data_IF_727294149714
#
_entry.id   IF_727294149714
#
_cell.length_a   1.000
_cell.length_b   1.000
_cell.length_c   1.000
_cell.angle_alpha   90.00
_cell.angle_beta   90.00
_cell.angle_gamma   90.00
#
_symmetry.space_group_name_H-M   'P 1'
#
loop_
_entity.id
_entity.type
_entity.pdbx_description
1 polymer ?
#
# COMPACT_ATOMS: atom_id res chain seq x y z
N UNK A 1 63.71 -13.38 13.62
CA UNK A 1 62.43 -14.03 14.02
C UNK A 1 61.28 -13.92 12.17
N UNK A 2 60.43 -14.46 11.94
CA UNK A 2 59.72 -14.50 10.95
C UNK A 2 58.90 -13.69 10.91
N UNK A 3 59.16 -12.07 10.98
CA UNK A 3 58.55 -10.87 10.98
C UNK A 3 58.09 -10.62 9.34
N UNK A 4 58.60 -11.27 8.63
CA UNK A 4 58.10 -10.86 7.05
C UNK A 4 56.77 -12.00 6.92
N UNK A 5 57.06 -13.23 7.39
CA UNK A 5 55.78 -14.17 7.49
C UNK A 5 55.17 -13.63 8.23
N UNK A 6 55.02 -13.15 9.63
CA UNK A 6 53.76 -12.98 10.56
C UNK A 6 52.97 -11.73 9.63
N UNK A 7 53.84 -10.06 8.93
CA UNK A 7 53.07 -9.61 8.21
C UNK A 7 52.17 -10.13 7.18
N UNK A 8 52.94 -10.93 6.34
CA UNK A 8 51.98 -12.26 5.28
C UNK A 8 50.89 -12.29 5.74
N UNK A 9 50.61 -13.20 6.72
CA UNK A 9 49.40 -14.14 7.50
C UNK A 9 48.36 -12.94 7.97
N UNK A 10 49.19 -12.13 8.47
CA UNK A 10 47.82 -10.57 8.76
C UNK A 10 47.55 -10.57 7.32
N UNK A 11 48.38 -9.57 6.83
CA UNK A 11 47.41 -9.00 5.23
C UNK A 11 46.61 -10.33 4.66
N UNK A 12 47.04 -11.80 4.85
CA UNK A 12 46.35 -12.73 4.06
C UNK A 12 44.55 -12.83 4.76
N UNK A 13 45.09 -12.84 6.01
CA UNK A 13 43.97 -12.81 6.76
C UNK A 13 42.74 -11.46 6.77
N UNK A 14 43.32 -10.43 6.95
CA UNK A 14 42.95 -9.18 6.63
C UNK A 14 41.98 -9.60 5.19
N UNK A 15 42.68 -9.78 4.01
CA UNK A 15 42.29 -9.77 2.69
C UNK A 15 41.29 -10.69 2.63
N UNK A 16 41.09 -11.92 3.61
CA UNK A 16 40.34 -13.25 3.58
C UNK A 16 38.93 -12.42 3.98
N UNK A 17 39.13 -11.97 5.17
CA UNK A 17 38.16 -11.00 6.07
C UNK A 17 37.52 -10.34 5.17
N UNK A 18 37.83 -9.44 4.11
CA UNK A 18 37.33 -8.38 3.36
C UNK A 18 36.36 -9.08 2.70
N UNK A 19 37.39 -10.06 1.60
CA UNK A 19 36.73 -11.07 0.70
C UNK A 19 35.22 -11.83 1.30
N UNK A 20 35.31 -11.82 2.23
CA UNK A 20 34.38 -12.78 2.94
C UNK A 20 32.94 -11.76 3.24
N UNK A 21 33.64 -10.21 4.17
CA UNK A 21 32.50 -9.39 4.13
C UNK A 21 32.09 -9.04 2.74
N UNK A 22 32.86 -8.28 1.44
CA UNK A 22 32.00 -8.18 0.44
C UNK A 22 30.85 -9.53 0.00
N UNK A 23 31.18 -10.65 -0.18
CA UNK A 23 30.39 -11.93 -0.26
C UNK A 23 29.21 -11.48 0.22
N UNK A 24 29.40 -11.48 1.92
CA UNK A 24 27.83 -11.25 2.62
C UNK A 24 27.02 -10.15 1.78
N UNK A 25 28.05 -9.16 1.72
CA UNK A 25 26.77 -7.97 1.23
C UNK A 25 26.61 -8.15 -0.05
N UNK A 26 26.96 -8.66 -0.99
CA UNK A 26 26.49 -9.03 -2.37
C UNK A 26 25.47 -10.26 -1.88
N UNK A 27 25.21 -11.28 -1.43
CA UNK A 27 24.26 -12.25 -0.91
C UNK A 27 23.41 -11.85 -1.00
N UNK A 28 23.28 -10.84 0.55
CA UNK A 28 22.30 -10.01 0.93
C UNK A 28 21.52 -9.05 -0.17
N UNK A 29 22.66 -8.22 -0.87
CA UNK A 29 21.96 -7.52 -1.94
C UNK A 29 21.39 -8.17 -3.19
N UNK A 30 21.74 -9.28 -3.28
CA UNK A 30 20.81 -10.50 -4.36
C UNK A 30 19.62 -10.93 -3.68
N UNK A 31 19.65 -11.67 -2.31
CA UNK A 31 18.67 -11.76 -1.25
C UNK A 31 17.74 -10.63 -1.45
N UNK A 32 17.84 -9.63 -1.29
CA UNK A 32 17.22 -8.57 -1.05
C UNK A 32 16.76 -7.77 -2.28
N UNK A 33 17.42 -7.99 -3.42
CA UNK A 33 17.67 -7.14 -4.62
C UNK A 33 16.16 -8.09 -5.22
N UNK A 34 16.25 -9.30 -5.54
CA UNK A 34 15.81 -10.13 -6.35
C UNK A 34 14.36 -10.32 -5.40
N UNK A 35 13.17 -11.06 -6.36
CA UNK A 35 11.80 -11.52 -6.32
C UNK A 35 11.51 -10.85 -5.03
N UNK A 36 11.50 -9.75 -4.52
CA UNK A 36 10.33 -8.76 -4.19
C UNK A 36 8.93 -8.74 -4.57
N UNK A 37 8.02 -9.14 -3.78
CA UNK A 37 6.43 -9.17 -4.22
C UNK A 37 6.04 -8.13 -4.90
N UNK A 38 6.37 -6.29 -4.85
CA UNK A 38 6.49 -5.55 -4.78
C UNK A 38 6.62 -4.98 -6.50
N UNK A 39 7.66 -6.00 -6.67
CA UNK A 39 8.50 -5.29 -7.94
C UNK A 39 7.93 -6.67 -8.62
N UNK A 40 7.55 -7.83 -8.48
CA UNK A 40 6.78 -8.76 -9.34
C UNK A 40 5.14 -8.07 -9.66
N UNK A 41 4.53 -7.71 -8.44
CA UNK A 41 3.43 -6.87 -9.20
C UNK A 41 3.49 -5.77 -10.27
N UNK A 42 4.18 -4.64 -9.93
CA UNK A 42 4.91 -4.00 -11.20
C UNK A 42 5.12 -4.68 -12.26
N UNK A 43 5.67 -5.25 -12.40
CA UNK A 43 5.97 -6.03 -13.24
C UNK A 43 4.89 -6.32 -14.09
N UNK A 44 4.07 -7.10 -13.43
CA UNK A 44 2.38 -7.87 -14.14
C UNK A 44 1.78 -6.47 -13.93
N UNK A 45 1.92 -5.26 -13.70
CA UNK A 45 0.93 -4.12 -14.18
C UNK A 45 1.43 -4.01 -15.54
N UNK A 46 2.96 -3.54 -15.49
CA UNK A 46 4.09 -2.93 -16.81
C UNK A 46 2.71 -4.57 -17.97
N UNK A 47 3.03 -5.16 -17.65
CA UNK A 47 2.50 -6.42 -18.51
C UNK A 47 1.11 -6.30 -18.97
N UNK A 48 0.06 -5.26 -18.33
CA UNK A 48 -0.72 -5.05 -18.82
C UNK A 48 -1.38 -3.75 -19.20
N UNK A 49 0.03 -2.77 -18.89
CA UNK A 49 -0.60 -1.62 -19.86
C UNK A 49 -0.42 -1.85 -21.19
N UNK A 50 1.15 -3.00 -21.32
CA UNK A 50 1.32 -3.13 -22.86
C UNK A 50 0.15 -3.72 -23.56
N UNK A 51 -0.60 -4.59 -22.77
CA UNK A 51 -1.02 -5.76 -23.52
C UNK A 51 -2.66 -4.74 -23.47
N UNK A 52 -3.18 -3.38 -23.22
CA UNK A 52 -3.98 -2.34 -23.47
C UNK A 52 -3.36 -2.05 -24.38
N UNK A 53 -2.49 -1.42 -24.37
CA UNK A 53 -1.87 -0.77 -25.24
C UNK A 53 -1.49 -1.46 -26.92
N UNK A 54 -1.30 -2.14 -27.11
CA UNK A 54 -1.44 -3.27 -27.66
C UNK A 54 -3.02 -3.79 -28.74
N UNK A 55 -3.79 -3.39 -27.90
CA UNK A 55 -5.40 -3.80 -28.12
C UNK A 55 -5.98 -2.34 -28.44
N UNK A 56 -5.26 -1.14 -28.71
CA UNK A 56 -5.82 0.14 -29.01
C UNK A 56 -6.09 0.38 -30.72
N UNK A 57 -6.95 1.27 -31.53
CA UNK A 57 -6.75 1.82 -32.50
C UNK A 57 -5.83 2.49 -32.63
N UNK A 58 -5.17 2.91 -34.01
CA UNK A 58 -4.10 3.61 -34.29
C UNK A 58 -4.40 4.38 -33.75
N UNK A 59 -5.19 5.43 -33.65
CA UNK A 59 -5.54 7.00 -33.54
C UNK A 59 -5.65 7.24 -31.82
N UNK A 60 -6.10 5.88 -31.32
CA UNK A 60 -5.77 5.55 -29.83
C UNK A 60 -4.80 5.83 -29.23
N UNK A 61 -3.75 4.81 -29.63
CA UNK A 61 -2.32 4.96 -29.50
C UNK A 61 -1.13 5.61 -29.62
N UNK A 62 -1.54 6.92 -30.34
CA UNK A 62 -0.70 7.90 -30.15
C UNK A 62 -1.03 8.92 -29.10
N UNK A 63 -2.36 8.85 -28.59
CA UNK A 63 -2.78 9.67 -27.47
C UNK A 63 -2.41 9.17 -26.02
N UNK A 64 -2.61 7.86 -26.14
CA UNK A 64 -2.56 7.30 -24.48
C UNK A 64 -0.84 6.99 -24.18
N UNK A 65 -0.98 7.27 -22.65
CA UNK A 65 0.27 7.51 -21.99
C UNK A 65 0.86 5.51 -22.07
N UNK A 66 2.13 5.58 -22.41
CA UNK A 66 2.98 4.68 -23.06
C UNK A 66 3.04 3.70 -21.82
N UNK A 67 3.14 2.26 -21.88
CA UNK A 67 3.91 1.46 -21.13
C UNK A 67 4.94 1.70 -20.21
N UNK A 68 5.81 2.50 -21.45
CA UNK A 68 7.20 2.97 -20.79
C UNK A 68 6.92 3.93 -19.91
N UNK A 69 5.83 4.86 -19.42
CA UNK A 69 6.51 6.03 -18.83
C UNK A 69 5.84 5.87 -17.31
N UNK A 70 5.41 4.30 -16.99
CA UNK A 70 5.51 3.59 -15.38
C UNK A 70 7.21 3.60 -15.18
N UNK A 71 7.43 4.45 -13.96
CA UNK A 71 9.02 4.04 -13.29
C UNK A 71 8.42 3.10 -11.76
N UNK A 72 9.49 1.88 -12.15
CA UNK A 72 9.55 0.97 -11.34
C UNK A 72 9.92 1.37 -9.98
N UNK A 73 9.41 1.43 -8.91
CA UNK A 73 10.07 1.47 -7.41
C UNK A 73 9.31 1.91 -6.34
N UNK A 74 9.57 1.93 -5.34
CA UNK A 74 8.71 1.73 -3.65
C UNK A 74 8.02 3.09 -3.99
N UNK A 75 6.69 3.50 -3.99
CA UNK A 75 5.89 4.45 -3.90
C UNK A 75 5.40 4.70 -2.42
N UNK A 76 5.47 5.93 -2.20
CA UNK A 76 5.19 6.38 -0.21
C UNK A 76 4.66 7.26 -0.33
N UNK A 77 3.59 7.05 0.17
CA UNK A 77 2.45 8.28 0.62
C UNK A 77 2.99 8.77 1.96
N UNK A 78 3.36 9.97 2.39
CA UNK A 78 3.54 10.46 3.80
C UNK A 78 2.80 11.74 4.01
N UNK A 79 1.76 10.93 5.18
CA UNK A 79 0.96 11.54 5.77
C UNK A 79 0.62 12.10 7.41
N UNK A 80 2.13 12.65 7.39
CA UNK A 80 2.26 13.50 8.71
C UNK A 80 0.74 13.84 9.44
N UNK A 81 -0.06 14.92 8.91
CA UNK A 81 -1.28 15.31 9.73
C UNK A 81 -2.31 13.82 10.36
N UNK A 82 -1.83 12.71 9.15
CA UNK A 82 -2.56 11.72 9.73
C UNK A 82 -1.63 10.55 10.91
N UNK A 83 -0.17 11.10 11.28
CA UNK A 83 0.16 10.04 11.62
C UNK A 83 0.55 8.94 10.58
N UNK A 84 0.44 8.69 9.66
CA UNK A 84 0.60 7.54 8.58
C UNK A 84 1.43 7.72 7.38
N UNK A 85 2.07 6.73 7.21
CA UNK A 85 3.03 5.70 6.04
C UNK A 85 2.63 4.97 5.29
N UNK A 86 2.11 5.38 3.87
CA UNK A 86 1.79 4.50 2.86
C UNK A 86 2.10 3.80 1.91
N UNK A 87 2.38 2.52 1.46
CA UNK A 87 3.07 2.07 0.33
C UNK A 87 2.34 1.18 -0.78
N UNK A 88 0.73 1.17 -0.34
CA UNK A 88 0.14 0.25 -1.09
C UNK A 88 0.38 -0.02 -2.31
N UNK A 89 0.34 1.36 -2.95
CA UNK A 89 0.61 1.70 -4.16
C UNK A 89 1.58 1.29 -4.79
N UNK A 90 2.90 0.60 -4.15
CA UNK A 90 4.00 -0.11 -4.53
C UNK A 90 3.17 -1.49 -5.16
N UNK A 91 2.23 -1.86 -5.36
CA UNK A 91 1.53 -3.26 -5.68
C UNK A 91 0.34 -2.98 -6.26
N UNK A 92 -0.25 -1.86 -5.69
CA UNK A 92 -1.66 -1.58 -6.52
C UNK A 92 -1.73 -0.80 -7.14
N UNK A 93 -0.79 -0.80 -8.26
CA UNK A 93 -0.40 -0.09 -9.51
C UNK A 93 -1.77 0.74 -10.28
N UNK A 94 -2.69 -0.34 -10.38
CA UNK A 94 -3.94 0.30 -11.14
C UNK A 94 -5.28 0.85 -10.43
N UNK A 95 -4.88 1.14 -9.22
CA UNK A 95 -6.31 1.72 -8.24
C UNK A 95 -6.49 2.85 -8.74
N UNK A 96 -5.62 4.02 -9.29
CA UNK A 96 -6.29 5.51 -10.11
C UNK A 96 -6.27 5.24 -11.50
N UNK A 97 -5.98 3.86 -12.15
CA UNK A 97 -5.65 3.83 -13.16
C UNK A 97 -7.15 3.40 -14.15
N UNK A 98 -7.86 4.03 -15.36
CA UNK A 98 -9.29 3.87 -15.30
C UNK A 98 -9.13 2.33 -16.38
N UNK A 99 -8.25 2.60 -16.85
CA UNK A 99 -8.11 1.27 -18.44
C UNK A 99 -7.59 -0.42 -17.57
N UNK A 100 -7.76 -0.02 -15.82
CA UNK A 100 -8.07 -1.42 -15.34
C UNK A 100 -9.32 -1.62 -14.29
N UNK A 101 -9.95 -1.35 -14.74
CA UNK A 101 -11.52 -1.41 -14.29
C UNK A 101 -11.29 -3.14 -14.34
N UNK A 102 -11.47 -3.72 -15.11
CA UNK A 102 -11.63 -5.63 -15.54
C UNK A 102 -10.40 -6.39 -15.27
N UNK A 103 -9.05 -5.75 -14.81
CA UNK A 103 -7.99 -6.28 -14.49
C UNK A 103 -7.99 -6.83 -13.31
N UNK A 104 -7.46 -7.79 -13.18
CA UNK A 104 -7.19 -9.35 -11.88
C UNK A 104 -6.42 -8.07 -10.55
N UNK A 105 -6.99 -8.31 -9.85
CA UNK A 105 -5.86 -8.09 -8.37
C UNK A 105 -4.53 -8.49 -8.29
N UNK A 106 -3.81 -7.33 -7.74
CA UNK A 106 -4.08 -6.23 -7.29
C UNK A 106 -4.06 -5.24 -8.05
N UNK A 107 -4.27 -5.33 -9.29
CA UNK A 107 -4.00 -3.99 -10.66
C UNK A 107 -5.46 -3.62 -10.61
N UNK A 108 -6.43 -4.04 -10.05
CA UNK A 108 -8.16 -3.46 -10.16
C UNK A 108 -8.28 -2.24 -9.84
N UNK A 109 -9.19 -0.90 -11.17
CA UNK A 109 -9.55 0.21 -10.25
C UNK A 109 -10.38 0.51 -8.87
N UNK A 110 -9.72 1.12 -8.61
CA UNK A 110 -10.52 0.96 -7.27
C UNK A 110 -12.70 0.98 -7.12
N UNK A 111 -13.33 0.32 -6.49
CA UNK A 111 -14.66 0.60 -6.43
C UNK A 111 -15.11 1.48 -6.23
N UNK A 112 -15.64 2.54 -6.69
CA UNK A 112 -16.59 3.51 -6.05
C UNK A 112 -16.22 4.74 -7.07
N UNK A 113 -16.54 5.95 -6.31
CA UNK A 113 -15.66 7.37 -6.94
C UNK A 113 -15.62 7.60 -5.03
N UNK A 114 -15.22 7.30 -4.24
CA UNK A 114 -14.51 7.54 -3.34
C UNK A 114 -13.27 8.39 -3.25
N UNK A 115 -12.21 8.09 -4.53
CA UNK A 115 -10.52 8.66 -4.64
C UNK A 115 -11.34 9.94 -5.30
N UNK A 116 -11.79 10.37 -5.35
CA UNK A 116 -12.90 11.40 -5.91
C UNK A 116 -12.54 12.66 -4.96
N UNK A 117 -12.80 12.37 -3.94
CA UNK A 117 -13.27 13.15 -2.76
C UNK A 117 -12.23 13.00 -1.50
N UNK A 118 -11.37 11.91 -1.82
CA UNK A 118 -10.24 11.10 -1.12
C UNK A 118 -8.81 10.49 -1.87
N UNK A 119 -8.44 11.86 -2.68
CA UNK A 119 -7.55 10.79 -3.18
C UNK A 119 -6.32 10.35 -2.35
N UNK A 120 -5.53 9.77 -2.71
CA UNK A 120 -4.59 8.01 -2.27
C UNK A 120 -3.33 9.39 -1.43
N UNK A 121 -3.20 10.14 -2.40
CA UNK A 121 -1.79 10.96 -2.09
C UNK A 121 -2.45 11.84 -1.05
N UNK A 122 -3.19 11.99 -0.16
CA UNK A 122 -3.54 12.86 0.45
C UNK A 122 -4.02 12.12 1.76
N UNK A 123 -4.43 11.53 1.68
CA UNK A 123 -5.35 10.02 2.62
C UNK A 123 -4.53 9.05 2.85
N UNK A 124 -4.06 8.62 1.26
CA UNK A 124 -3.40 7.21 1.72
C UNK A 124 -4.56 6.11 2.08
N UNK A 125 -3.77 4.78 1.74
CA UNK A 125 -5.18 3.59 1.59
C UNK A 125 -5.69 2.93 2.78
N UNK A 126 -4.32 3.34 3.82
CA UNK A 126 -4.07 3.00 5.44
C UNK A 126 -5.36 3.48 6.28
N UNK A 127 -5.92 4.31 5.96
CA UNK A 127 -7.14 5.37 6.59
C UNK A 127 -7.74 5.16 6.56
N UNK A 128 -8.18 4.40 5.20
CA UNK A 128 -9.55 3.96 5.48
C UNK A 128 -9.59 2.67 5.46
N UNK A 129 -8.32 1.73 5.02
CA UNK A 129 -8.77 0.00 5.20
C UNK A 129 -7.77 -0.63 6.07
N UNK A 130 -7.19 0.03 7.03
CA UNK A 130 -6.18 -0.05 7.82
C UNK A 130 -5.05 -0.99 7.23
N UNK A 131 -4.06 -1.79 8.12
CA UNK A 131 -3.36 -2.33 7.41
C UNK A 131 -1.91 -1.50 8.05
N UNK A 132 -1.00 -2.40 7.69
CA UNK A 132 0.46 -2.20 7.60
C UNK A 132 0.90 -1.16 6.63
N UNK A 133 0.79 0.11 6.24
CA UNK A 133 1.61 0.84 5.39
C UNK A 133 3.05 1.13 5.00
N UNK A 134 3.91 0.64 5.86
CA UNK A 134 4.96 0.44 5.44
C UNK A 134 5.77 -0.70 4.92
N UNK A 135 4.45 -1.92 5.15
CA UNK A 135 5.14 -3.26 4.65
C UNK A 135 5.30 -3.35 3.17
N UNK A 136 6.24 -4.03 2.29
CA UNK A 136 6.02 -4.52 1.08
C UNK A 136 6.04 -5.89 0.41
N UNK A 137 5.24 -6.58 1.72
CA UNK A 137 4.80 -7.87 1.51
C UNK A 137 2.69 -7.98 1.44
N UNK A 138 2.53 -8.69 0.75
CA UNK A 138 1.15 -8.70 0.82
C UNK A 138 1.02 -9.34 2.52
N UNK A 139 1.42 -9.84 2.92
CA UNK A 139 1.17 -10.84 4.37
C UNK A 139 1.31 -10.12 5.17
N UNK A 140 2.24 -8.89 5.47
CA UNK A 140 2.63 -8.14 6.35
C UNK A 140 1.25 -6.58 5.89
N UNK A 141 1.55 -6.34 4.84
CA UNK A 141 0.58 -4.92 4.49
C UNK A 141 -0.58 -4.85 4.96
N UNK A 142 -1.33 -6.32 4.74
CA UNK A 142 -2.00 -6.57 5.02
C UNK A 142 -2.62 -7.18 6.73
N UNK A 143 -1.51 -6.62 7.09
CA UNK A 143 -1.90 -7.27 8.78
C UNK A 143 -2.16 -8.84 8.68
N UNK A 144 -1.69 -9.64 7.82
CA UNK A 144 -2.32 -11.25 8.20
C UNK A 144 -1.15 -12.16 8.56
N UNK A 145 0.03 -11.65 8.70
CA UNK A 145 1.20 -12.44 9.38
C UNK A 145 0.32 -13.43 10.72
N UNK A 146 0.63 -14.91 10.40
CA UNK A 146 0.12 -15.47 11.22
C UNK A 146 1.19 -15.37 12.64
N UNK A 147 2.23 -15.14 12.58
CA UNK A 147 3.36 -14.87 13.66
C UNK A 147 2.77 -13.64 14.58
N UNK A 148 2.31 -12.46 13.86
CA UNK A 148 1.73 -10.92 14.71
C UNK A 148 0.56 -10.92 14.62
N UNK A 149 0.30 -10.32 16.03
CA UNK A 149 -1.08 -9.95 15.92
C UNK A 149 -0.80 -8.62 15.73
N UNK A 150 -1.66 -7.88 14.75
CA UNK A 150 -1.21 -6.10 14.38
C UNK A 150 -2.57 -5.83 14.83
N UNK A 151 -2.53 -4.91 15.80
CA UNK A 151 -3.53 -3.87 15.88
C UNK A 151 -4.09 -3.04 15.24
N UNK A 152 -3.72 -2.85 13.82
CA UNK A 152 -5.09 -2.48 12.18
C UNK A 152 -4.61 -3.35 11.49
N UNK A 153 -5.68 -4.26 11.56
CA UNK A 153 -5.49 -5.05 10.43
C UNK A 153 -5.83 -4.52 9.30
N UNK A 154 -6.42 -5.00 8.05
CA UNK A 154 -6.99 -4.65 6.65
C UNK A 154 -8.61 -5.14 6.83
N UNK A 155 -9.32 -3.79 7.15
CA UNK A 155 -10.34 -4.51 7.13
C UNK A 155 -11.45 -4.13 5.59
N UNK A 156 -11.76 -5.27 5.45
CA UNK A 156 -12.73 -5.77 4.29
C UNK A 156 -14.21 -5.11 4.47
N UNK A 157 -14.92 -5.43 3.68
CA UNK A 157 -16.12 -5.28 3.71
C UNK A 157 -16.96 -6.19 4.37
N UNK A 158 -18.04 -5.65 4.88
CA UNK A 158 -18.68 -4.23 5.45
C UNK A 158 -18.13 -3.50 6.62
N UNK A 159 -17.08 -3.76 7.09
CA UNK A 159 -16.01 -3.22 8.30
C UNK A 159 -15.64 -1.69 7.70
N UNK A 160 -14.48 -1.87 6.69
CA UNK A 160 -14.23 -0.35 5.98
C UNK A 160 -15.31 0.89 6.17
N UNK A 161 -16.82 0.79 6.26
CA UNK A 161 -17.48 1.80 6.51
C UNK A 161 -16.95 2.15 8.01
N UNK A 162 -16.49 1.57 8.85
CA UNK A 162 -16.96 1.94 10.33
C UNK A 162 -15.30 3.06 10.54
N UNK A 163 -14.19 2.99 9.22
CA UNK A 163 -13.17 4.36 9.28
C UNK A 163 -13.72 5.50 8.71
N UNK A 164 -15.28 6.02 7.95
CA UNK A 164 -15.76 7.54 7.65
C UNK A 164 -15.58 8.35 8.74
N UNK A 165 -16.07 7.34 9.40
CA UNK A 165 -16.23 8.10 11.25
C UNK A 165 -15.06 8.69 11.76
N UNK A 166 -13.55 8.01 11.70
CA UNK A 166 -12.58 8.75 11.74
C UNK A 166 -12.28 10.28 11.83
N UNK A 167 -12.58 11.04 10.61
CA UNK A 167 -12.99 12.29 9.88
C UNK A 167 -14.66 12.80 10.37
N UNK A 168 -15.10 11.76 9.52
CA UNK A 168 -17.33 12.41 9.29
C UNK A 168 -18.20 11.98 10.46
N UNK A 169 -17.48 11.95 12.08
CA UNK A 169 -18.26 11.74 13.02
C UNK A 169 -19.08 13.16 13.78
N UNK A 170 -19.54 13.81 13.17
CA UNK A 170 -20.39 15.07 13.40
C UNK A 170 -21.80 14.45 13.25
N UNK A 171 -21.55 13.72 14.75
CA UNK A 171 -23.51 13.29 15.32
C UNK A 171 -24.35 14.80 15.44
N UNK A 172 -23.61 15.79 15.42
CA UNK A 172 -24.59 17.15 15.41
C UNK A 172 -24.55 17.64 13.94
N UNK A 173 -24.21 17.19 12.74
CA UNK A 173 -24.31 17.57 11.37
C UNK A 173 -25.40 16.40 10.82
N UNK A 174 -26.75 17.62 9.96
CA UNK A 174 -27.51 16.67 9.79
C UNK A 174 -27.63 16.01 8.57
N UNK A 175 -28.45 14.92 8.15
CA UNK A 175 -27.84 14.11 6.61
C UNK A 175 -27.65 14.26 5.56
N UNK A 176 -27.11 16.23 5.47
CA UNK A 176 -26.93 16.19 4.22
C UNK A 176 -25.11 16.43 4.12
N UNK A 177 -24.20 15.21 4.98
CA UNK A 177 -23.00 14.96 5.08
C UNK A 177 -22.80 14.23 3.65
N UNK A 178 -23.79 13.16 3.78
CA UNK A 178 -23.21 12.02 3.53
C UNK A 178 -24.13 11.81 1.40
N UNK A 179 -23.36 11.67 0.77
CA UNK A 179 -23.64 11.38 -0.48
C UNK A 179 -24.57 9.99 -0.77
N UNK A 180 -25.28 10.34 -1.24
CA UNK A 180 -26.71 9.08 -2.01
C UNK A 180 -27.13 8.21 -1.07
N UNK A 181 -28.72 8.18 -0.80
CA UNK A 181 -29.34 6.75 0.11
C UNK A 181 -28.54 4.95 -0.61
N UNK A 182 -27.76 4.65 0.11
CA UNK A 182 -27.72 3.21 0.23
C UNK A 182 -25.74 3.45 0.20
N UNK A 183 -25.27 4.44 0.38
CA UNK A 183 -23.71 4.53 0.65
C UNK A 183 -23.31 4.29 1.99
N UNK A 184 -22.43 3.58 2.39
CA UNK A 184 -22.20 3.83 4.17
C UNK A 184 -23.43 3.44 5.25
N UNK A 185 -24.34 2.02 4.08
CA UNK A 185 -25.60 1.68 5.27
C UNK A 185 -25.16 1.20 6.99
N UNK A 186 -23.79 0.47 6.94
CA UNK A 186 -23.28 -0.35 8.18
C UNK A 186 -22.54 0.49 9.21
N UNK A 187 -22.28 1.94 8.51
CA UNK A 187 -21.91 3.05 9.51
C UNK A 187 -23.23 3.89 9.64
N UNK A 188 -23.69 4.09 8.80
CA UNK A 188 -25.07 5.03 9.63
C UNK A 188 -25.83 4.04 10.69
N UNK A 189 -26.25 3.10 10.22
CA UNK A 189 -26.53 1.95 11.43
C UNK A 189 -26.20 1.91 12.77
N UNK A 190 -24.45 1.84 12.71
CA UNK A 190 -23.42 1.87 13.54
C UNK A 190 -24.13 3.35 14.03
N UNK A 191 -23.76 4.34 13.87
CA UNK A 191 -23.84 5.79 13.98
C UNK A 191 -25.28 5.82 14.73
N UNK A 192 -26.13 5.60 14.48
CA UNK A 192 -27.92 5.41 14.81
C UNK A 192 -27.51 4.37 16.40
N UNK A 193 -27.37 3.01 16.06
CA UNK A 193 -26.98 2.75 17.48
C UNK A 193 -26.01 3.48 18.49
N UNK A 194 -25.08 3.39 18.38
CA UNK A 194 -23.83 4.04 19.16
C UNK A 194 -24.54 5.79 19.67
N UNK A 195 -25.27 6.56 19.07
CA UNK A 195 -25.99 7.36 19.89
C UNK A 195 -26.93 7.16 20.69
N UNK A 196 -27.97 6.06 20.35
CA UNK A 196 -28.83 5.91 20.91
C UNK A 196 -29.01 4.60 22.08
N UNK A 197 -28.19 3.88 22.24
CA UNK A 197 -27.94 3.12 23.15
C UNK A 197 -26.82 4.10 24.09
N UNK A 198 -26.68 5.55 24.24
CA UNK A 198 -26.11 6.00 25.08
C UNK A 198 -24.42 6.19 24.91
N UNK A 199 -23.57 5.14 24.37
CA UNK A 199 -21.95 4.54 24.36
C UNK A 199 -21.40 6.29 24.12
N UNK A 200 -21.82 6.96 23.35
CA UNK A 200 -21.09 8.31 23.73
C UNK A 200 -20.92 9.02 25.46
N UNK A 201 -22.09 8.30 26.17
CA UNK A 201 -21.62 8.12 28.33
C UNK A 201 -20.60 7.77 28.24
N UNK A 202 -19.78 6.62 27.94
CA UNK A 202 -18.68 6.62 28.35
C UNK A 202 -17.22 6.44 27.42
N UNK A 203 -17.98 6.11 25.85
CA UNK A 203 -16.90 6.58 24.71
C UNK A 203 -16.80 7.73 23.72
N UNK A 204 -16.05 8.76 24.05
CA UNK A 204 -16.36 9.93 23.85
C UNK A 204 -15.82 9.46 22.43
N UNK A 205 -16.79 10.23 20.94
CA UNK A 205 -16.29 9.74 19.66
C UNK A 205 -15.23 11.00 19.33
N UNK A 206 -14.75 11.74 19.97
CA UNK A 206 -13.74 12.91 20.29
C UNK A 206 -12.96 13.44 21.16
#
# INVERSE_FOLDING_TARGET
MKEERYIQRAQWAVLTGLALLFILICAAWIREGTGREWSKAQSGYVHLLKKYQDSLLAEDYLLAEGYSDFEKGIFQVNLPQLKRVDRCISCHNGIEDPRMENAPQPHRTHPGDFLENHPIREYGCTTCHGGQGRALTRLDAHGQAPETHWPHPLLEEPYIQASCGKCHLSVFEGPAAFPEPGSMEVFQRGRYLFSREGCLGCHKAR
#
